data_IF_403156283061
#
_entry.id   IF_403156283061
#
_cell.length_a   1.000
_cell.length_b   1.000
_cell.length_c   1.000
_cell.angle_alpha   90.00
_cell.angle_beta   90.00
_cell.angle_gamma   90.00
#
_symmetry.space_group_name_H-M   'P 1'
#
loop_
_entity.id
_entity.type
_entity.pdbx_description
1 polymer ?
#
# COMPACT_ATOMS: atom_id res chain seq x y z
N UNK A 1 1.31 -29.25 -10.51
CA UNK A 1 -0.22 -28.84 -9.42
C UNK A 1 -0.92 -27.73 -9.64
N UNK A 2 -1.87 -27.93 -10.46
CA UNK A 2 -3.00 -26.90 -11.06
C UNK A 2 -3.46 -26.56 -9.64
N UNK A 3 -3.56 -25.12 -9.30
CA UNK A 3 -4.58 -24.54 -8.93
C UNK A 3 -6.02 -24.38 -9.82
N UNK A 4 -7.17 -24.85 -8.82
CA UNK A 4 -8.44 -24.19 -9.46
C UNK A 4 -8.56 -23.29 -9.73
N UNK A 5 -8.89 -22.31 -10.72
CA UNK A 5 -9.49 -20.81 -11.41
C UNK A 5 -11.10 -20.98 -10.83
N UNK A 6 -11.29 -21.13 -9.72
CA UNK A 6 -12.76 -21.29 -8.66
C UNK A 6 -12.73 -19.72 -9.26
N UNK A 7 -14.17 -19.10 -9.14
CA UNK A 7 -14.70 -17.32 -9.67
C UNK A 7 -13.99 -16.94 -8.31
N UNK A 8 -12.77 -16.51 -8.35
CA UNK A 8 -12.72 -15.57 -7.05
C UNK A 8 -12.87 -14.06 -7.22
N UNK A 9 -13.00 -13.41 -8.78
CA UNK A 9 -13.98 -12.57 -9.39
C UNK A 9 -14.80 -11.51 -8.24
N UNK A 10 -16.01 -12.21 -8.04
CA UNK A 10 -16.56 -11.46 -7.14
C UNK A 10 -16.18 -11.57 -5.18
N UNK A 11 -15.58 -12.18 -4.92
CA UNK A 11 -14.96 -12.59 -3.71
C UNK A 11 -14.21 -11.52 -3.90
N UNK A 12 -13.00 -11.24 -4.62
CA UNK A 12 -11.87 -10.34 -4.62
C UNK A 12 -12.63 -9.17 -4.96
N UNK A 13 -13.87 -8.82 -5.65
CA UNK A 13 -14.30 -7.34 -5.65
C UNK A 13 -14.86 -7.32 -4.44
N UNK A 14 -15.51 -7.38 -3.64
CA UNK A 14 -16.37 -7.58 -2.18
C UNK A 14 -15.41 -7.02 -0.80
N UNK A 15 -14.05 -8.25 -1.57
CA UNK A 15 -12.70 -7.70 -0.56
C UNK A 15 -12.08 -6.21 -0.79
N UNK A 16 -12.23 -5.64 -1.96
CA UNK A 16 -11.65 -4.78 -2.24
C UNK A 16 -13.23 -3.79 -1.68
N UNK A 17 -14.30 -3.80 -2.41
CA UNK A 17 -15.19 -3.11 -1.58
C UNK A 17 -14.86 -2.68 0.10
N UNK A 18 -14.65 -3.85 0.59
CA UNK A 18 -14.61 -3.97 2.16
C UNK A 18 -13.11 -3.12 2.50
N UNK A 19 -12.23 -2.85 1.71
CA UNK A 19 -10.89 -2.28 1.87
C UNK A 19 -10.73 -0.76 1.54
N UNK A 20 -12.29 -0.40 0.68
CA UNK A 20 -12.74 0.99 0.18
C UNK A 20 -12.11 2.50 1.39
N UNK A 21 -12.85 2.35 2.14
CA UNK A 21 -12.59 3.41 3.13
C UNK A 21 -11.30 3.68 3.73
N UNK A 22 -10.78 2.93 3.82
CA UNK A 22 -9.35 2.59 4.38
C UNK A 22 -8.45 3.44 3.47
N UNK A 23 -8.31 2.48 2.12
CA UNK A 23 -7.56 3.55 1.21
C UNK A 23 -8.31 4.95 0.90
N UNK A 24 -9.54 5.04 0.95
CA UNK A 24 -9.49 6.85 0.64
C UNK A 24 -8.68 7.69 2.21
N UNK A 25 -8.52 7.13 3.45
CA UNK A 25 -8.20 7.71 4.27
C UNK A 25 -6.75 7.63 4.10
N UNK A 26 -6.51 6.63 3.54
CA UNK A 26 -4.62 6.27 3.15
C UNK A 26 -4.30 7.60 2.35
N UNK A 27 -5.36 7.84 1.35
CA UNK A 27 -4.95 8.66 0.09
C UNK A 27 -5.08 10.26 0.49
N UNK A 28 -6.20 10.23 1.14
CA UNK A 28 -6.24 11.50 1.63
C UNK A 28 -5.36 12.01 2.55
N UNK A 29 -4.58 10.98 3.38
CA UNK A 29 -3.49 11.27 4.34
C UNK A 29 -2.18 11.53 3.76
N UNK A 30 -1.53 11.63 2.55
CA UNK A 30 -0.65 11.39 1.10
C UNK A 30 -0.71 13.12 1.14
N UNK A 31 -2.22 12.94 0.07
CA UNK A 31 -1.79 13.85 -0.46
C UNK A 31 -2.43 15.29 0.07
N UNK A 32 -3.18 15.41 1.34
CA UNK A 32 -3.11 16.71 2.29
C UNK A 32 -1.14 17.23 3.00
N UNK A 33 -0.64 16.50 2.60
CA UNK A 33 0.74 16.42 2.69
C UNK A 33 2.17 16.10 1.57
N UNK A 34 1.51 16.58 0.05
CA UNK A 34 2.13 16.36 -0.77
C UNK A 34 4.16 17.02 -0.67
N UNK A 35 5.26 16.21 -0.69
CA UNK A 35 6.28 16.10 -0.85
C UNK A 35 6.68 16.52 -2.82
N UNK A 36 7.52 17.33 -3.02
CA UNK A 36 8.10 17.80 -4.29
C UNK A 36 9.28 16.92 -4.43
N UNK A 37 9.93 16.40 -5.67
CA UNK A 37 11.08 15.49 -6.20
C UNK A 37 10.95 14.43 -5.53
N UNK A 38 12.51 14.17 -5.32
CA UNK A 38 12.66 12.53 -4.93
C UNK A 38 12.93 12.19 -3.37
N UNK A 39 12.72 13.09 -2.88
CA UNK A 39 13.18 13.00 -1.04
C UNK A 39 11.53 13.36 -0.57
N UNK A 40 10.77 11.79 -0.47
CA UNK A 40 9.49 11.86 0.39
C UNK A 40 9.20 10.95 1.83
N UNK A 41 9.94 11.76 2.71
CA UNK A 41 10.57 10.65 3.95
C UNK A 41 8.65 10.92 4.70
N UNK A 42 7.93 12.10 4.47
CA UNK A 42 6.55 11.21 5.51
C UNK A 42 6.03 10.63 4.58
N UNK A 43 5.72 10.79 3.53
CA UNK A 43 5.30 9.10 2.52
C UNK A 43 5.61 8.06 2.66
N UNK A 44 7.49 7.96 2.25
CA UNK A 44 7.80 6.52 2.52
C UNK A 44 7.65 6.59 3.97
N UNK A 45 7.73 6.82 5.28
CA UNK A 45 7.12 6.52 6.36
C UNK A 45 6.06 6.09 6.49
N UNK A 46 4.71 6.75 5.54
CA UNK A 46 3.49 6.31 6.11
C UNK A 46 3.24 5.11 5.13
N UNK A 47 3.85 4.60 4.07
CA UNK A 47 3.87 3.44 3.63
C UNK A 47 4.49 2.39 4.26
N UNK A 48 5.47 2.73 5.07
CA UNK A 48 6.41 1.45 5.32
C UNK A 48 5.41 1.20 6.40
N UNK A 49 4.60 2.10 7.66
CA UNK A 49 4.04 1.68 8.43
C UNK A 49 2.93 0.74 8.16
N UNK A 50 2.23 0.91 7.24
CA UNK A 50 1.36 0.24 6.57
C UNK A 50 1.18 -1.08 6.46
N UNK A 51 2.61 -1.20 5.33
CA UNK A 51 2.84 -2.01 5.28
C UNK A 51 3.58 -3.53 6.59
N UNK A 52 3.95 -2.79 7.47
CA UNK A 52 4.09 -3.46 8.92
C UNK A 52 2.87 -3.94 9.27
N UNK A 53 1.81 -3.18 9.20
CA UNK A 53 0.40 -3.69 10.06
C UNK A 53 -0.14 -4.73 9.13
N UNK A 54 0.10 -4.92 8.17
CA UNK A 54 -0.05 -6.05 6.76
C UNK A 54 1.12 -7.34 7.30
N UNK A 55 1.71 -7.30 8.08
CA UNK A 55 2.82 -8.60 8.66
C UNK A 55 3.78 -8.36 7.26
N UNK A 56 4.16 -7.40 6.83
CA UNK A 56 5.10 -7.55 5.86
C UNK A 56 6.13 -6.68 6.26
N UNK A 57 7.90 -6.67 5.92
CA UNK A 57 9.02 -6.59 6.21
C UNK A 57 9.31 -5.11 5.05
N UNK A 58 9.59 -3.99 5.77
CA UNK A 58 9.40 -3.19 4.44
C UNK A 58 10.91 -3.06 4.46
N UNK A 59 11.64 -2.36 3.28
CA UNK A 59 13.16 -1.87 2.74
C UNK A 59 12.53 -0.48 2.48
N UNK A 60 13.67 0.51 2.73
CA UNK A 60 13.08 1.64 2.26
C UNK A 60 14.80 2.11 1.03
N UNK A 61 13.77 2.64 -0.02
CA UNK A 61 14.93 2.90 -0.84
C UNK A 61 15.67 4.38 -1.08
N UNK A 62 16.77 4.65 -1.12
CA UNK A 62 17.45 6.25 -0.52
C UNK A 62 17.57 6.94 -1.83
N UNK A 63 17.51 6.89 -2.99
CA UNK A 63 17.97 7.39 -4.14
C UNK A 63 16.14 8.07 -4.49
N UNK A 64 15.19 7.92 -4.53
CA UNK A 64 13.99 7.92 -5.15
C UNK A 64 12.68 7.76 -4.11
N UNK A 65 12.95 7.69 -2.77
CA UNK A 65 11.92 7.73 -1.90
C UNK A 65 11.06 6.08 -2.20
N UNK A 66 11.10 5.22 -2.61
CA UNK A 66 11.01 4.02 -2.83
C UNK A 66 10.91 2.65 -1.40
N UNK A 67 9.85 2.06 -1.57
CA UNK A 67 9.56 1.23 -0.13
C UNK A 67 9.06 -0.13 -0.79
N UNK A 68 9.41 -1.22 -0.68
CA UNK A 68 9.29 -2.45 -0.62
C UNK A 68 9.45 -3.48 0.39
N UNK A 69 8.46 -4.46 -0.15
CA UNK A 69 8.30 -5.48 0.83
C UNK A 69 8.32 -6.83 0.68
N UNK A 70 8.70 -8.01 1.02
CA UNK A 70 8.49 -9.33 0.91
C UNK A 70 8.30 -10.31 1.85
#
# INVERSE_FOLDING_TARGET
>A
MSQPTGDRGPALLDAARAALPEMVAIRRAVHRRPEIGLKLPETQQAVAVRLKELGLEPTLGRSVGSVTAI
#
